data_IF_737673667563
#
_entry.id   IF_737673667563
#
_cell.length_a   1.000
_cell.length_b   1.000
_cell.length_c   1.000
_cell.angle_alpha   90.00
_cell.angle_beta   90.00
_cell.angle_gamma   90.00
#
_symmetry.space_group_name_H-M   'P 1'
#
loop_
_entity.id
_entity.type
_entity.pdbx_description
1 polymer ?
#
# COMPACT_ATOMS: atom_id res chain seq x y z
N UNK A 1 -27.68 -43.63 41.29
CA UNK A 1 -26.49 -42.52 41.41
C UNK A 1 -26.79 -41.21 41.23
N UNK A 2 -27.08 -40.92 41.81
CA UNK A 2 -27.46 -39.17 41.50
C UNK A 2 -26.57 -38.47 41.48
N UNK A 3 -26.39 -37.37 40.42
CA UNK A 3 -25.38 -36.46 39.99
C UNK A 3 -25.97 -35.42 40.76
N UNK A 4 -25.52 -34.95 41.75
CA UNK A 4 -25.62 -33.72 42.60
C UNK A 4 -24.86 -32.45 41.53
N UNK A 5 -25.77 -32.15 40.63
CA UNK A 5 -25.30 -30.77 40.29
C UNK A 5 -25.68 -29.59 41.02
N UNK A 6 -24.50 -28.84 41.79
CA UNK A 6 -25.12 -27.30 41.97
C UNK A 6 -24.68 -26.42 41.12
N UNK A 7 -25.48 -25.81 41.09
CA UNK A 7 -26.33 -24.61 40.32
C UNK A 7 -24.98 -23.57 40.32
N UNK A 8 -24.24 -22.88 39.28
CA UNK A 8 -22.71 -22.15 39.50
C UNK A 8 -23.79 -20.64 39.86
N UNK A 9 -23.17 -19.97 40.45
CA UNK A 9 -24.49 -18.77 40.93
C UNK A 9 -23.41 -17.85 39.85
N UNK A 10 -24.25 -17.51 39.00
CA UNK A 10 -23.63 -16.73 38.35
C UNK A 10 -24.17 -14.63 38.72
N UNK A 11 -23.48 -14.93 39.95
CA UNK A 11 -23.48 -13.41 40.54
C UNK A 11 -22.14 -12.93 40.77
N UNK A 12 -20.84 -13.67 40.08
CA UNK A 12 -19.87 -12.85 39.36
C UNK A 12 -20.03 -12.79 37.82
N UNK A 13 -21.15 -11.81 38.02
CA UNK A 13 -20.94 -11.13 36.74
C UNK A 13 -20.00 -9.97 36.88
N UNK A 14 -18.61 -9.57 36.78
CA UNK A 14 -17.85 -8.75 36.40
C UNK A 14 -18.48 -7.95 35.58
N UNK A 15 -19.31 -7.13 36.30
CA UNK A 15 -19.60 -6.09 35.53
C UNK A 15 -18.80 -5.71 34.42
N UNK A 16 -19.03 -5.49 33.33
CA UNK A 16 -18.22 -5.16 31.86
C UNK A 16 -17.68 -3.99 32.25
N UNK A 17 -15.99 -4.33 32.27
CA UNK A 17 -15.51 -2.84 33.20
C UNK A 17 -15.38 -2.01 31.69
N UNK A 18 -15.78 -0.83 31.68
CA UNK A 18 -15.96 0.10 30.81
C UNK A 18 -14.44 0.44 30.39
N UNK A 19 -14.03 0.26 29.03
CA UNK A 19 -12.92 0.15 28.69
C UNK A 19 -12.45 0.92 29.09
N UNK A 20 -10.85 1.37 29.82
CA UNK A 20 -10.24 2.48 30.49
C UNK A 20 -9.38 2.77 29.02
N UNK A 21 -10.03 3.84 28.37
CA UNK A 21 -8.97 4.72 27.05
C UNK A 21 -7.44 5.30 27.76
N UNK A 22 -6.95 4.68 26.97
CA UNK A 22 -5.45 5.25 27.05
C UNK A 22 -4.93 6.61 26.16
N UNK A 23 -4.99 7.78 26.55
CA UNK A 23 -5.43 8.68 25.63
C UNK A 23 -3.81 8.67 24.66
N UNK A 24 -3.13 8.59 25.20
CA UNK A 24 -1.71 8.14 24.30
C UNK A 24 -1.56 7.64 23.27
N UNK A 25 -2.36 6.08 23.57
CA UNK A 25 -2.86 5.03 22.30
C UNK A 25 -3.44 5.74 21.26
N UNK A 26 -4.13 6.27 21.47
CA UNK A 26 -5.77 7.00 20.52
C UNK A 26 -4.79 8.23 19.93
N UNK A 27 -4.34 8.93 20.59
CA UNK A 27 -2.80 10.11 19.75
C UNK A 27 -2.42 9.58 18.75
N UNK A 28 -1.66 8.37 19.12
CA UNK A 28 -0.45 7.66 18.25
C UNK A 28 -1.11 6.91 17.25
N UNK A 29 -2.79 6.63 17.56
CA UNK A 29 -3.56 5.87 15.99
C UNK A 29 -4.43 6.63 15.39
N UNK A 30 -4.17 7.76 15.96
CA UNK A 30 -5.07 8.92 15.18
C UNK A 30 -3.89 9.53 14.04
N UNK A 31 -2.43 10.14 14.68
CA UNK A 31 -1.44 10.77 14.24
C UNK A 31 -1.25 9.69 12.81
N UNK A 32 -0.65 7.92 12.87
CA UNK A 32 -1.06 7.10 11.92
C UNK A 32 -1.83 7.17 11.01
N UNK A 33 -3.26 7.03 11.72
CA UNK A 33 -4.12 7.48 10.26
C UNK A 33 -3.97 8.79 9.35
N UNK A 34 -4.00 9.60 9.75
CA UNK A 34 -3.71 10.97 9.51
C UNK A 34 -2.35 10.99 8.59
N UNK A 35 -1.16 10.25 9.10
CA UNK A 35 -0.05 10.26 8.23
C UNK A 35 -0.30 9.32 6.47
N UNK A 36 -1.15 8.51 6.67
CA UNK A 36 -1.16 7.37 5.62
C UNK A 36 -2.70 7.51 4.46
N UNK A 37 -3.33 9.07 5.00
CA UNK A 37 -4.84 9.33 4.70
C UNK A 37 -4.17 10.47 3.44
N UNK A 38 -4.89 10.27 2.35
CA UNK A 38 -4.99 11.37 1.11
C UNK A 38 -4.73 12.77 1.74
N UNK A 39 -3.71 14.18 1.40
CA UNK A 39 -3.41 14.99 1.82
C UNK A 39 -3.99 15.89 1.07
N UNK A 40 -4.89 15.41 -0.19
CA UNK A 40 -5.77 16.39 -1.49
C UNK A 40 -5.78 15.84 -2.62
N UNK A 41 -5.54 16.29 -3.53
CA UNK A 41 -5.78 16.20 -4.96
C UNK A 41 -4.63 15.59 -5.50
N UNK A 42 -4.55 14.46 -6.40
CA UNK A 42 -2.93 14.17 -6.51
C UNK A 42 -2.67 15.45 -7.69
N UNK A 43 -1.51 15.81 -7.97
CA UNK A 43 -0.90 16.53 -9.06
C UNK A 43 -0.55 15.52 -9.96
N UNK A 44 -0.66 16.15 -11.32
CA UNK A 44 -0.53 15.70 -12.69
C UNK A 44 1.08 15.32 -12.78
N UNK A 45 1.27 14.11 -12.91
CA UNK A 45 2.54 14.35 -13.28
C UNK A 45 3.00 14.95 -14.32
N UNK A 46 4.11 15.84 -14.09
CA UNK A 46 4.44 16.80 -15.13
C UNK A 46 5.99 16.00 -15.82
N UNK A 47 5.81 14.62 -15.79
CA UNK A 47 6.78 13.98 -16.82
C UNK A 47 6.56 14.11 -18.27
N UNK A 48 7.19 14.09 -19.17
CA UNK A 48 6.67 14.32 -20.49
C UNK A 48 7.21 12.71 -21.23
N UNK A 49 6.90 11.83 -20.96
CA UNK A 49 7.43 10.82 -21.27
C UNK A 49 6.28 9.94 -22.40
N UNK A 50 6.54 10.00 -23.45
CA UNK A 50 5.63 9.39 -24.43
C UNK A 50 6.20 7.98 -25.45
N UNK A 51 7.44 7.89 -25.16
CA UNK A 51 8.26 6.81 -25.83
C UNK A 51 8.68 5.88 -25.57
N UNK A 52 9.03 4.76 -25.63
CA UNK A 52 9.11 3.45 -25.42
C UNK A 52 8.88 2.63 -23.62
N UNK A 53 9.95 3.03 -22.97
CA UNK A 53 9.97 2.16 -21.56
C UNK A 53 9.06 3.77 -20.83
N UNK A 54 8.67 4.12 -20.74
CA UNK A 54 7.58 5.16 -20.10
C UNK A 54 6.75 5.87 -21.23
N UNK A 55 5.31 5.51 -20.51
CA UNK A 55 4.58 5.99 -21.03
C UNK A 55 3.57 7.61 -20.47
N UNK A 56 3.75 8.13 -19.15
CA UNK A 56 3.51 8.71 -18.45
C UNK A 56 2.43 9.66 -18.98
N UNK A 57 2.50 10.51 -20.33
CA UNK A 57 1.77 11.26 -20.64
C UNK A 57 0.13 11.09 -21.35
N UNK A 58 0.44 9.40 -21.44
CA UNK A 58 -0.81 8.64 -21.50
C UNK A 58 -1.94 8.56 -21.11
N UNK A 59 -1.50 8.61 -19.72
CA UNK A 59 -2.49 8.53 -18.44
C UNK A 59 -3.47 10.11 -18.59
N UNK A 60 -4.55 9.95 -18.42
CA UNK A 60 -5.66 10.59 -18.48
C UNK A 60 -5.69 11.35 -16.69
N UNK A 61 -6.51 12.24 -16.51
CA UNK A 61 -6.90 12.86 -15.26
C UNK A 61 -7.74 11.91 -14.26
N UNK A 62 -8.42 10.96 -15.10
CA UNK A 62 -9.87 9.94 -14.52
C UNK A 62 -8.73 8.91 -14.44
N UNK A 63 -7.78 8.53 -14.77
CA UNK A 63 -6.83 7.32 -14.42
C UNK A 63 -6.12 7.48 -13.05
N UNK A 64 -5.52 9.07 -13.23
CA UNK A 64 -4.83 9.22 -12.20
C UNK A 64 -5.98 9.64 -10.45
N UNK A 65 -6.74 10.19 -10.57
CA UNK A 65 -8.16 10.21 -9.65
C UNK A 65 -8.45 8.63 -9.16
N UNK A 66 -8.67 7.99 -10.21
CA UNK A 66 -9.17 6.52 -9.47
C UNK A 66 -8.02 5.85 -8.87
N UNK A 67 -6.67 5.72 -9.42
CA UNK A 67 -5.29 5.23 -8.97
C UNK A 67 -5.25 5.97 -7.71
N UNK A 68 -5.48 7.56 -7.42
CA UNK A 68 -5.25 7.86 -5.82
C UNK A 68 -5.88 7.17 -5.42
N UNK A 69 -7.89 7.72 -4.97
CA UNK A 69 -8.52 7.01 -4.51
C UNK A 69 -8.55 5.61 -4.16
N UNK A 70 -8.22 4.49 -5.02
CA UNK A 70 -8.27 3.04 -4.80
C UNK A 70 -7.05 3.28 -3.81
N UNK A 71 -5.57 3.91 -3.84
CA UNK A 71 -4.72 3.98 -2.79
C UNK A 71 -4.55 4.37 -1.93
N UNK A 72 -5.59 5.02 -1.51
CA UNK A 72 -5.58 5.88 -0.28
C UNK A 72 -7.17 5.61 0.41
N UNK A 73 -7.82 4.38 -0.37
CA UNK A 73 -9.03 4.12 0.03
C UNK A 73 -8.98 3.48 1.30
N UNK A 74 -7.88 2.85 1.91
CA UNK A 74 -7.57 2.32 3.32
C UNK A 74 -6.65 2.67 3.74
N UNK A 75 -6.51 3.82 4.98
CA UNK A 75 -5.38 4.09 5.47
C UNK A 75 -4.29 3.63 6.27
N UNK A 76 -3.69 2.54 6.08
CA UNK A 76 -3.37 1.32 6.61
C UNK A 76 -1.90 1.02 5.63
N UNK A 77 -0.48 1.38 6.50
CA UNK A 77 0.39 1.30 5.53
C UNK A 77 1.18 -0.22 4.75
N UNK A 78 0.40 -0.93 5.15
CA UNK A 78 0.41 -2.92 4.81
C UNK A 78 -0.40 -2.77 3.53
N UNK A 79 -1.87 -2.25 3.80
CA UNK A 79 -2.63 -2.41 2.46
C UNK A 79 -2.35 -1.46 1.45
N UNK A 80 -1.60 0.10 1.52
CA UNK A 80 -0.58 0.66 0.74
C UNK A 80 0.45 0.02 -0.27
N UNK A 81 1.51 -0.30 0.79
CA UNK A 81 2.59 -0.96 0.56
C UNK A 81 1.88 -2.27 -0.77
N UNK A 82 1.01 -3.43 -0.20
CA UNK A 82 0.36 -4.37 -1.21
C UNK A 82 -0.34 -4.04 -2.45
N UNK A 83 -0.70 -2.38 -1.68
CA UNK A 83 -1.24 -2.15 -3.54
C UNK A 83 -0.47 -1.74 -4.79
N UNK A 84 0.87 -1.01 -4.25
CA UNK A 84 1.98 -0.73 -4.92
C UNK A 84 2.81 -1.57 -5.52
N UNK A 85 2.37 -2.93 -4.50
CA UNK A 85 3.62 -4.14 -4.96
C UNK A 85 2.59 -4.86 -6.54
N UNK A 86 1.01 -4.81 -6.41
CA UNK A 86 -0.10 -4.97 -7.38
C UNK A 86 0.25 -4.28 -8.31
N UNK A 87 0.94 -3.17 -8.65
CA UNK A 87 1.13 -2.18 -10.06
C UNK A 87 2.68 -2.34 -9.87
N UNK A 88 3.83 -3.40 -9.73
CA UNK A 88 4.82 -3.31 -9.94
C UNK A 88 4.97 -4.80 -10.94
N UNK A 89 6.24 -4.96 -11.85
CA UNK A 89 6.56 -5.88 -12.90
C UNK A 89 7.72 -6.22 -12.72
N UNK A 90 8.22 -7.38 -12.03
CA UNK A 90 9.45 -7.61 -12.16
C UNK A 90 10.30 -8.11 -13.51
N UNK A 91 11.35 -7.36 -13.79
CA UNK A 91 12.20 -8.27 -14.87
C UNK A 91 13.81 -8.30 -14.25
N UNK A 92 13.96 -9.44 -14.93
CA UNK A 92 15.34 -9.59 -15.19
C UNK A 92 16.19 -8.60 -15.85
N UNK A 93 17.69 -8.21 -15.32
CA UNK A 93 18.30 -7.05 -16.09
C UNK A 93 19.09 -7.98 -17.21
N UNK A 94 19.07 -7.60 -18.14
CA UNK A 94 19.15 -8.56 -19.78
C UNK A 94 20.52 -8.07 -19.95
N UNK A 95 21.23 -6.97 -19.56
CA UNK A 95 22.62 -6.59 -20.20
C UNK A 95 23.01 -5.50 -18.78
N UNK A 96 24.06 -6.04 -18.34
CA UNK A 96 25.26 -5.61 -17.36
C UNK A 96 26.32 -5.44 -17.79
N UNK A 97 26.64 -4.26 -17.27
CA UNK A 97 28.03 -3.28 -17.60
C UNK A 97 29.16 -4.18 -16.80
N UNK A 98 30.18 -4.29 -17.16
CA UNK A 98 31.42 -5.20 -16.33
C UNK A 98 31.47 -4.03 -15.55
N UNK A 99 31.77 -4.68 -14.32
CA UNK A 99 32.20 -4.02 -13.09
C UNK A 99 33.61 -4.27 -12.37
N UNK A 100 34.43 -2.91 -12.47
CA UNK A 100 35.94 -3.68 -11.79
C UNK A 100 35.85 -4.14 -10.23
N UNK A 101 34.54 -3.69 -9.53
CA UNK A 101 34.61 -3.56 -7.92
C UNK A 101 33.93 -4.57 -7.67
N UNK A 102 33.97 -4.77 -6.28
CA UNK A 102 33.04 -6.24 -5.75
C UNK A 102 31.48 -5.97 -5.04
N UNK A 103 30.91 -4.27 -5.65
CA UNK A 103 29.94 -4.41 -5.21
C UNK A 103 28.67 -5.35 -5.67
N UNK A 104 28.14 -5.97 -5.08
CA UNK A 104 26.51 -7.12 -5.45
C UNK A 104 25.72 -6.05 -6.15
N UNK A 105 25.90 -7.29 -7.24
CA UNK A 105 24.64 -6.95 -8.72
C UNK A 105 23.37 -6.96 -8.77
N UNK A 106 22.83 -5.73 -9.44
CA UNK A 106 21.56 -6.14 -9.33
C UNK A 106 21.22 -6.76 -9.96
N UNK A 107 20.05 -7.68 -9.90
CA UNK A 107 19.41 -9.33 -10.80
C UNK A 107 18.07 -8.56 -11.17
N UNK A 108 17.20 -7.59 -10.54
CA UNK A 108 16.09 -7.53 -11.16
C UNK A 108 15.65 -5.96 -11.53
N UNK A 109 14.61 -5.17 -12.59
CA UNK A 109 14.26 -4.27 -12.13
C UNK A 109 12.87 -3.97 -12.03
N UNK A 110 12.22 -3.65 -11.46
CA UNK A 110 10.61 -3.51 -11.31
C UNK A 110 10.19 -2.38 -12.21
N UNK A 111 8.86 -2.49 -13.11
CA UNK A 111 8.49 -1.54 -13.54
C UNK A 111 7.08 -1.15 -12.93
N UNK A 112 7.15 -0.11 -12.82
CA UNK A 112 5.57 0.30 -12.28
C UNK A 112 4.76 0.75 -13.09
N UNK A 113 3.08 0.36 -12.91
CA UNK A 113 2.38 0.47 -14.29
C UNK A 113 1.07 0.89 -13.31
N UNK A 114 0.04 1.77 -13.92
CA UNK A 114 -0.99 2.14 -13.72
C UNK A 114 -2.09 1.97 -15.20
N UNK A 115 -3.12 1.17 -14.13
CA UNK A 115 -3.99 0.73 -15.45
C UNK A 115 -4.74 2.06 -15.57
N UNK A 116 -5.39 1.93 -17.03
CA UNK A 116 -6.11 3.03 -17.62
C UNK A 116 -7.61 2.56 -17.21
N UNK A 117 -8.92 2.96 -18.04
CA UNK A 117 -10.21 2.39 -18.23
C UNK A 117 -10.30 1.19 -18.96
N UNK A 118 -9.19 1.51 -20.11
CA UNK A 118 -9.21 0.23 -20.76
C UNK A 118 -8.67 -1.20 -20.08
N UNK A 119 -8.09 -0.88 -18.79
CA UNK A 119 -7.14 -2.20 -18.17
C UNK A 119 -5.80 -2.10 -18.85
N UNK A 120 -5.48 -1.21 -20.06
CA UNK A 120 -4.19 -1.63 -20.19
C UNK A 120 -2.96 -0.84 -19.49
N UNK A 121 -1.65 -1.47 -19.36
CA UNK A 121 -0.81 -1.57 -18.35
C UNK A 121 -0.04 -0.39 -18.94
N UNK A 122 0.38 1.13 -18.55
CA UNK A 122 1.08 2.18 -18.60
C UNK A 122 1.97 2.33 -17.52
N UNK A 123 3.25 2.16 -18.22
CA UNK A 123 4.32 2.42 -17.53
C UNK A 123 4.76 3.34 -17.40
N UNK A 124 4.96 3.82 -16.45
CA UNK A 124 5.26 5.01 -15.68
C UNK A 124 6.54 5.61 -14.58
N UNK A 125 7.20 4.45 -14.04
CA UNK A 125 8.21 4.51 -13.68
C UNK A 125 9.34 3.13 -13.31
N UNK A 126 10.83 3.42 -13.50
CA UNK A 126 11.24 2.08 -13.14
C UNK A 126 12.38 2.04 -11.70
N UNK A 127 12.20 1.37 -11.21
CA UNK A 127 12.67 1.21 -9.70
C UNK A 127 14.04 0.18 -9.95
N UNK A 128 14.66 0.64 -9.31
CA UNK A 128 16.12 -0.44 -9.69
C UNK A 128 16.50 -0.91 -8.09
N UNK A 129 16.22 -2.38 -7.59
CA UNK A 129 16.48 -2.93 -6.88
C UNK A 129 18.16 -3.11 -6.52
#
# INVERSE_FOLDING_TARGET
>A
MDLNVKPIDKSLGEKARKRVVTPDKWKRAQLKKNRYAAKGFPDFPTCQHDKGALQCKSLTAQDIRRFHSAFYSEKDKIYQDNFILKHLVMQPIKRRRPKTSTNTVKEARAKYFIRNLQKEMIPCATIHF
#
